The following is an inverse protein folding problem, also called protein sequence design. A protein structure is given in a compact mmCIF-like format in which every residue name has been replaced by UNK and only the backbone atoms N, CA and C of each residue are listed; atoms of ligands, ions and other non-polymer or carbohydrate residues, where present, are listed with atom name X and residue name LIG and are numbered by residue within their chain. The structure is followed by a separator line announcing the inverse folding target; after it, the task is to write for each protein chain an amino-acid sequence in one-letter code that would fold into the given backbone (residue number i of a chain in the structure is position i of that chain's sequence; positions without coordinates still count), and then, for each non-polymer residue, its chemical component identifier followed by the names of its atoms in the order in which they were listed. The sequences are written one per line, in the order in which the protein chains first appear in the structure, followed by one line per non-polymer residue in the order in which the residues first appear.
data_IF_699177052064
#
_entry.id   IF_699177052064
#
_cell.length_a   1.000
_cell.length_b   1.000
_cell.length_c   1.000
_cell.angle_alpha   90.00
_cell.angle_beta   90.00
_cell.angle_gamma   90.00
#
_symmetry.space_group_name_H-M   'P 1'
#
loop_
_entity.id
_entity.type
_entity.pdbx_description
1 polymer ?
#
# COMPACT_ATOMS: atom_id res chain seq x y z
N UNK A 1 44.79 -25.22 43.41
CA UNK A 1 43.48 -24.41 43.67
C UNK A 1 43.46 -23.17 42.62
N UNK A 2 42.18 -23.37 41.79
CA UNK A 2 42.19 -23.03 40.07
C UNK A 2 42.16 -21.57 40.30
N UNK A 3 42.71 -20.56 39.64
CA UNK A 3 42.74 -19.49 39.45
C UNK A 3 41.74 -19.27 38.65
N UNK A 4 40.28 -18.85 39.27
CA UNK A 4 39.46 -18.05 37.85
C UNK A 4 39.94 -16.80 37.54
N UNK A 5 40.11 -17.06 36.35
CA UNK A 5 40.17 -15.37 35.38
C UNK A 5 38.63 -14.87 35.28
N UNK A 6 39.12 -13.46 36.42
CA UNK A 6 38.12 -12.73 36.66
C UNK A 6 37.85 -12.31 34.59
N UNK A 7 36.72 -12.67 34.68
CA UNK A 7 36.33 -11.92 32.82
C UNK A 7 36.27 -10.52 33.22
N UNK A 8 37.54 -9.62 33.10
CA UNK A 8 37.30 -8.55 33.18
C UNK A 8 36.56 -7.60 32.02
N UNK A 9 35.41 -6.68 33.10
CA UNK A 9 34.43 -6.13 32.24
C UNK A 9 35.32 -5.28 31.39
N UNK A 10 35.39 -5.52 29.66
CA UNK A 10 35.21 -4.98 28.82
C UNK A 10 35.01 -3.83 28.40
N UNK A 11 33.93 -3.32 29.24
CA UNK A 11 32.85 -1.93 28.78
C UNK A 11 34.00 -0.87 28.92
N UNK A 12 35.11 -0.44 28.09
CA UNK A 12 35.77 0.66 28.25
C UNK A 12 35.22 2.46 27.94
N UNK A 13 33.98 2.33 28.47
CA UNK A 13 33.09 3.49 27.88
C UNK A 13 32.93 4.78 28.86
N UNK A 14 33.24 4.36 30.20
CA UNK A 14 33.23 5.74 31.13
C UNK A 14 31.72 6.31 31.09
N UNK A 15 30.54 5.54 31.00
CA UNK A 15 29.35 5.61 30.70
C UNK A 15 28.85 4.66 32.14
N UNK A 16 29.06 6.17 33.25
CA UNK A 16 28.38 5.18 34.21
C UNK A 16 27.20 4.65 34.73
N UNK A 17 26.25 4.93 34.06
CA UNK A 17 24.73 5.08 34.27
C UNK A 17 23.51 3.88 32.68
N UNK A 18 24.03 4.70 31.64
CA UNK A 18 22.98 4.61 30.50
C UNK A 18 24.17 4.28 29.06
N UNK A 19 23.90 2.95 29.04
CA UNK A 19 24.58 1.91 28.08
C UNK A 19 23.87 1.57 27.19
N UNK A 20 24.38 1.81 25.91
CA UNK A 20 23.42 1.57 24.37
C UNK A 20 23.79 0.20 24.35
N UNK A 21 25.15 -0.58 24.87
CA UNK A 21 25.71 -1.69 24.65
C UNK A 21 24.83 -3.11 25.83
N UNK A 22 24.74 -2.36 27.04
CA UNK A 22 23.58 -3.13 27.53
C UNK A 22 22.38 -3.39 27.71
N UNK A 23 21.63 -2.13 26.89
CA UNK A 23 19.96 -2.21 26.49
C UNK A 23 20.32 -3.26 25.35
N UNK A 24 20.91 -3.41 24.23
CA UNK A 24 21.03 -4.33 23.08
C UNK A 24 21.67 -5.59 23.86
N UNK A 25 22.42 -6.16 24.62
CA UNK A 25 22.61 -6.92 25.18
C UNK A 25 20.99 -7.69 25.66
N UNK A 26 20.17 -6.59 26.57
CA UNK A 26 19.14 -7.50 27.12
C UNK A 26 18.15 -7.81 26.00
N UNK A 27 17.76 -6.83 24.71
CA UNK A 27 17.31 -7.34 24.07
C UNK A 27 17.56 -8.67 23.11
N UNK A 28 18.80 -8.62 23.04
CA UNK A 28 19.37 -9.85 22.27
C UNK A 28 19.42 -11.15 23.11
N UNK A 29 19.56 -11.08 24.64
CA UNK A 29 19.02 -11.88 25.58
C UNK A 29 18.07 -12.68 25.31
N UNK A 30 16.60 -11.00 25.15
CA UNK A 30 14.74 -11.69 25.10
C UNK A 30 14.74 -12.72 23.94
N UNK A 31 15.53 -11.83 22.51
CA UNK A 31 15.47 -12.65 20.92
C UNK A 31 16.05 -14.15 21.60
N UNK A 32 16.80 -14.34 22.10
CA UNK A 32 17.56 -15.83 22.13
C UNK A 32 17.05 -16.31 23.28
N UNK A 33 15.80 -15.14 24.27
CA UNK A 33 15.07 -16.45 25.17
C UNK A 33 13.92 -16.86 24.34
N UNK A 34 13.21 -15.88 23.25
CA UNK A 34 12.25 -16.44 22.57
C UNK A 34 12.54 -17.78 21.50
N UNK A 35 14.07 -17.22 20.84
CA UNK A 35 14.15 -18.36 20.00
C UNK A 35 14.74 -20.04 20.78
N UNK A 36 15.24 -19.84 22.28
CA UNK A 36 15.15 -21.20 22.52
C UNK A 36 14.11 -21.89 23.24
N UNK A 37 12.37 -20.90 22.78
CA UNK A 37 11.05 -21.70 23.20
C UNK A 37 10.80 -22.22 21.90
N UNK A 38 11.05 -21.47 20.91
CA UNK A 38 10.21 -21.51 19.25
C UNK A 38 11.95 -21.53 18.28
N UNK A 39 12.48 -22.55 18.01
CA UNK A 39 13.27 -22.67 17.09
C UNK A 39 13.56 -22.49 16.07
N UNK A 40 12.41 -22.70 15.18
CA UNK A 40 11.91 -22.09 14.02
C UNK A 40 12.29 -20.57 13.94
N UNK A 41 11.99 -19.91 14.85
CA UNK A 41 12.67 -17.76 14.84
C UNK A 41 13.84 -18.00 14.67
N UNK A 42 14.39 -17.41 13.57
CA UNK A 42 16.00 -17.57 13.04
C UNK A 42 16.70 -16.33 14.45
N UNK A 43 17.82 -16.88 13.39
CA UNK A 43 18.86 -15.65 14.63
C UNK A 43 18.68 -14.44 13.76
N UNK A 44 18.87 -13.35 14.46
CA UNK A 44 18.42 -12.16 13.65
C UNK A 44 19.45 -10.68 14.60
N UNK A 45 19.64 -9.97 13.42
CA UNK A 45 20.68 -8.45 13.55
C UNK A 45 19.40 -7.58 14.44
N UNK A 46 19.81 -7.41 15.62
CA UNK A 46 18.50 -6.59 16.42
C UNK A 46 19.03 -4.96 16.19
N UNK A 47 18.32 -4.15 15.90
CA UNK A 47 18.72 -2.51 15.95
C UNK A 47 17.98 -1.80 16.82
N UNK A 48 18.28 -0.93 17.35
CA UNK A 48 17.28 0.30 18.15
C UNK A 48 17.37 1.27 17.07
N UNK A 49 16.27 1.76 16.74
CA UNK A 49 16.03 2.93 15.57
C UNK A 49 14.75 4.10 15.46
N UNK A 50 14.86 4.62 14.63
CA UNK A 50 13.33 5.59 14.92
C UNK A 50 12.03 4.76 14.50
N UNK A 51 11.53 5.29 15.27
CA UNK A 51 9.85 4.67 15.12
C UNK A 51 9.41 5.80 14.51
N UNK A 52 9.51 6.94 14.61
CA UNK A 52 8.79 7.90 14.52
C UNK A 52 8.50 8.21 13.01
N UNK A 53 6.84 8.55 12.59
CA UNK A 53 6.11 8.71 11.40
C UNK A 53 7.06 9.72 10.98
N UNK A 54 6.79 9.39 9.77
CA UNK A 54 7.20 10.39 8.74
C UNK A 54 5.90 11.46 8.19
N UNK A 55 4.78 11.26 8.57
CA UNK A 55 3.58 11.91 8.35
C UNK A 55 2.63 12.00 9.08
N UNK A 56 1.86 13.38 9.64
CA UNK A 56 0.90 13.11 10.80
C UNK A 56 -0.28 12.18 11.09
N UNK A 57 -0.30 11.68 9.30
CA UNK A 57 -1.30 10.54 9.32
C UNK A 57 -0.47 9.01 10.01
N UNK A 58 0.65 8.89 10.27
CA UNK A 58 0.89 7.45 10.51
C UNK A 58 1.15 7.66 11.93
N UNK A 59 0.81 6.24 12.64
CA UNK A 59 1.00 5.96 13.63
C UNK A 59 2.43 5.90 14.43
N UNK A 60 3.09 5.79 15.19
CA UNK A 60 4.27 5.45 15.76
C UNK A 60 4.55 3.82 15.45
N UNK A 61 5.93 3.66 15.59
CA UNK A 61 6.02 2.26 14.62
C UNK A 61 6.87 1.49 15.68
N UNK A 62 6.52 0.42 16.72
CA UNK A 62 7.23 0.14 17.64
C UNK A 62 8.67 -0.50 17.25
N UNK A 63 7.74 -1.36 16.17
CA UNK A 63 9.57 -2.56 15.58
C UNK A 63 9.08 -2.72 14.45
N UNK A 64 9.80 -3.27 13.78
CA UNK A 64 9.80 -3.88 12.22
C UNK A 64 10.74 -4.88 12.39
N UNK A 65 10.22 -6.10 11.51
CA UNK A 65 10.83 -7.18 10.55
C UNK A 65 11.19 -6.89 9.55
N UNK A 66 12.31 -6.98 9.23
CA UNK A 66 13.06 -7.01 7.90
C UNK A 66 13.46 -8.08 7.19
N UNK A 67 13.45 -9.40 6.09
CA UNK A 67 14.60 -10.09 5.39
C UNK A 67 15.15 -10.13 5.18
N UNK A 68 16.10 -10.33 5.33
CA UNK A 68 17.42 -10.58 4.42
C UNK A 68 18.19 -9.07 4.19
N UNK A 69 18.24 -8.40 5.45
CA UNK A 69 19.03 -7.13 5.26
C UNK A 69 20.20 -7.06 5.57
N UNK A 70 20.77 -7.87 6.21
CA UNK A 70 22.30 -7.90 6.80
C UNK A 70 22.75 -9.39 6.08
N UNK A 71 24.14 -9.29 5.72
CA UNK A 71 25.21 -10.01 5.26
C UNK A 71 26.14 -10.27 6.51
N UNK A 72 26.19 -11.88 6.68
CA UNK A 72 27.33 -12.25 7.69
C UNK A 72 27.79 -13.46 7.31
N UNK A 73 29.36 -12.93 6.53
CA UNK A 73 29.94 -13.87 5.68
C UNK A 73 29.13 -14.42 4.66
N UNK A 74 28.79 -15.77 4.62
CA UNK A 74 27.69 -16.48 3.05
C UNK A 74 26.60 -15.94 3.93
N UNK A 75 26.05 -16.07 5.22
CA UNK A 75 24.79 -15.83 5.19
C UNK A 75 23.99 -14.54 5.39
N UNK A 76 23.06 -14.40 4.61
CA UNK A 76 21.93 -13.33 5.05
C UNK A 76 21.04 -13.31 5.78
N UNK A 77 21.02 -12.37 6.91
CA UNK A 77 20.18 -12.46 8.24
C UNK A 77 18.96 -11.23 8.22
N UNK A 78 18.00 -11.61 8.88
CA UNK A 78 16.70 -10.91 9.05
C UNK A 78 17.40 -9.31 9.83
N UNK A 79 17.19 -8.56 9.81
CA UNK A 79 16.55 -7.12 11.07
C UNK A 79 15.36 -7.58 11.93
N UNK A 80 15.71 -7.13 13.47
CA UNK A 80 14.76 -6.87 13.66
C UNK A 80 15.24 -5.34 14.83
N UNK A 81 13.57 -4.51 13.85
CA UNK A 81 14.22 -3.16 14.65
C UNK A 81 13.37 -2.90 15.79
N UNK A 82 13.96 -2.01 16.93
CA UNK A 82 12.98 -2.02 18.28
C UNK A 82 13.20 -0.58 17.79
N UNK A 83 12.03 0.81 18.22
CA UNK A 83 11.88 1.92 17.83
C UNK A 83 12.73 1.98 19.61
N UNK A 84 13.42 3.06 19.48
CA UNK A 84 13.95 3.98 20.43
C UNK A 84 12.97 4.60 21.29
N UNK A 85 12.19 5.15 20.82
CA UNK A 85 10.66 6.00 21.21
C UNK A 85 10.28 4.93 21.99
N UNK A 86 9.58 3.48 21.43
CA UNK A 86 9.17 2.36 21.79
C UNK A 86 9.72 1.89 23.43
N UNK A 87 10.68 2.72 23.81
CA UNK A 87 11.35 2.03 24.49
C UNK A 87 10.98 2.60 26.12
N UNK A 88 10.33 3.82 25.86
CA UNK A 88 9.61 4.21 26.75
C UNK A 88 8.24 3.41 27.37
N UNK A 89 7.74 2.83 26.97
CA UNK A 89 6.92 1.78 27.01
C UNK A 89 7.30 0.51 28.26
N UNK A 90 6.28 0.32 29.22
CA UNK A 90 6.48 -1.12 29.88
C UNK A 90 7.27 -2.19 29.30
N UNK A 91 8.06 -2.83 30.13
CA UNK A 91 9.06 -3.96 29.40
C UNK A 91 8.61 -5.33 28.82
N UNK A 92 7.08 -5.42 29.20
CA UNK A 92 6.11 -6.23 28.52
C UNK A 92 5.59 -5.88 27.58
N UNK A 93 5.62 -4.39 27.53
CA UNK A 93 4.89 -3.95 26.03
C UNK A 93 5.92 -3.80 25.03
N UNK A 94 7.54 -3.63 25.41
CA UNK A 94 8.50 -3.78 24.42
C UNK A 94 8.74 -5.29 24.27
N UNK A 95 8.86 -6.57 25.07
CA UNK A 95 8.73 -7.55 24.75
C UNK A 95 7.38 -8.21 23.96
N UNK A 96 6.66 -7.70 24.23
CA UNK A 96 5.46 -8.14 23.20
C UNK A 96 5.90 -7.49 21.67
N UNK A 97 6.58 -6.10 21.95
CA UNK A 97 6.76 -5.72 20.51
C UNK A 97 7.84 -6.84 20.37
N UNK A 98 8.92 -7.44 20.58
CA UNK A 98 9.74 -8.25 20.11
C UNK A 98 9.27 -10.11 19.76
N UNK A 99 7.96 -10.32 20.42
CA UNK A 99 7.50 -11.61 19.90
C UNK A 99 6.81 -10.83 18.86
N UNK A 100 5.88 -9.94 18.25
CA UNK A 100 5.24 -9.29 17.21
C UNK A 100 5.95 -9.50 16.30
N UNK A 101 7.43 -8.78 16.23
CA UNK A 101 8.27 -9.13 15.01
C UNK A 101 9.04 -10.61 15.01
N UNK A 102 9.11 -11.16 15.92
CA UNK A 102 9.33 -13.05 15.92
C UNK A 102 8.22 -13.70 15.11
N UNK A 103 6.80 -13.49 15.72
CA UNK A 103 5.91 -13.27 14.42
C UNK A 103 6.20 -13.29 13.00
N UNK A 104 6.79 -12.33 12.42
CA UNK A 104 7.31 -12.23 10.99
C UNK A 104 7.93 -12.93 10.86
N UNK A 105 8.99 -12.72 11.99
CA UNK A 105 10.04 -13.77 11.50
C UNK A 105 9.81 -15.36 10.92
N UNK A 106 8.59 -16.03 11.76
CA UNK A 106 8.28 -17.14 11.51
C UNK A 106 7.82 -17.67 10.10
N UNK A 107 6.70 -16.44 10.08
CA UNK A 107 5.98 -16.24 8.74
C UNK A 107 6.84 -16.62 7.74
N UNK A 108 8.00 -15.92 7.62
CA UNK A 108 8.64 -15.91 6.85
C UNK A 108 9.64 -16.82 6.53
N UNK A 109 10.01 -17.75 7.21
CA UNK A 109 10.62 -18.57 7.04
C UNK A 109 9.78 -20.24 6.67
N UNK A 110 8.42 -19.57 7.28
CA UNK A 110 7.27 -20.93 6.95
C UNK A 110 7.21 -20.20 5.57
N UNK A 111 7.24 -18.92 4.92
CA UNK A 111 6.30 -18.99 3.47
C UNK A 111 5.51 -18.24 3.64
N UNK A 112 5.18 -18.20 4.68
CA UNK A 112 3.50 -17.76 5.09
C UNK A 112 3.40 -16.02 4.76
N UNK A 113 2.72 -15.42 3.89
CA UNK A 113 2.09 -14.45 3.93
C UNK A 113 1.16 -14.07 5.00
N UNK A 114 1.04 -13.23 5.87
CA UNK A 114 0.78 -13.08 7.31
C UNK A 114 0.10 -11.29 7.14
N UNK A 115 0.74 -10.85 6.33
CA UNK A 115 0.18 -9.19 6.29
C UNK A 115 -0.61 -9.13 5.01
N UNK A 116 -1.05 -7.88 4.91
CA UNK A 116 -1.63 -7.38 3.31
C UNK A 116 -1.74 -5.84 3.57
N UNK A 117 -2.15 -4.75 2.34
CA UNK A 117 -2.10 -3.65 1.73
C UNK A 117 -0.56 -3.03 2.52
N UNK A 118 0.71 -3.77 2.16
CA UNK A 118 1.85 -3.11 1.99
C UNK A 118 2.13 -3.00 3.56
N UNK A 119 1.80 -4.46 3.85
CA UNK A 119 2.53 -4.55 5.67
C UNK A 119 1.50 -3.97 6.38
N UNK A 120 0.67 -2.72 6.29
CA UNK A 120 -0.25 -2.48 7.26
C UNK A 120 -1.73 -3.21 7.76
N UNK A 121 -1.49 -4.06 7.38
CA UNK A 121 -3.23 -5.38 7.69
C UNK A 121 -2.67 -6.51 8.15
N UNK A 122 -2.66 -7.03 9.31
CA UNK A 122 -2.08 -7.85 9.80
C UNK A 122 -3.86 -8.85 9.66
N UNK A 123 -3.31 -10.30 9.35
CA UNK A 123 -4.58 -11.07 8.22
C UNK A 123 -4.59 -12.10 9.80
N UNK A 124 -5.41 -13.34 9.57
CA UNK A 124 -5.69 -14.57 10.11
C UNK A 124 -4.70 -15.29 10.10
N UNK A 125 -3.45 -15.55 9.75
CA UNK A 125 -2.38 -16.46 9.71
C UNK A 125 -1.20 -15.56 10.66
N UNK A 126 -1.10 -14.01 10.49
CA UNK A 126 -0.78 -13.47 11.69
C UNK A 126 -1.15 -14.03 12.92
N UNK A 127 -2.50 -14.00 12.98
CA UNK A 127 -2.96 -14.20 14.41
C UNK A 127 -2.78 -15.69 14.74
N UNK A 128 -2.49 -16.89 13.98
CA UNK A 128 -2.23 -18.13 14.14
C UNK A 128 -0.83 -18.13 14.94
N UNK A 129 0.02 -17.35 14.02
CA UNK A 129 1.07 -17.28 14.39
C UNK A 129 1.93 -16.50 15.51
N UNK A 130 1.00 -15.57 15.71
CA UNK A 130 1.35 -14.76 17.22
C UNK A 130 0.82 -15.54 18.39
N UNK A 131 -0.54 -16.40 17.64
CA UNK A 131 -0.59 -17.96 19.05
C UNK A 131 0.02 -18.52 20.00
N UNK A 132 0.98 -19.28 18.39
CA UNK A 132 2.06 -20.27 18.39
C UNK A 132 3.19 -19.85 19.68
N UNK A 133 3.64 -18.12 19.55
CA UNK A 133 4.23 -17.39 19.80
C UNK A 133 3.76 -16.97 21.36
N UNK A 134 2.86 -17.09 21.59
CA UNK A 134 1.98 -17.26 22.92
C UNK A 134 1.44 -15.44 23.07
N UNK A 135 1.01 -14.99 21.98
CA UNK A 135 0.65 -13.45 22.05
C UNK A 135 -0.88 -14.15 21.93
N UNK A 136 -1.94 -13.25 22.51
CA UNK A 136 -3.12 -13.03 22.64
C UNK A 136 -3.31 -11.89 21.56
N UNK A 137 -3.95 -12.07 20.21
CA UNK A 137 -4.55 -10.67 19.51
C UNK A 137 -5.73 -10.43 19.38
N UNK A 138 -6.26 -8.93 19.38
CA UNK A 138 -7.59 -7.95 19.28
C UNK A 138 -7.36 -7.92 17.95
N UNK A 139 -8.73 -8.32 17.20
CA UNK A 139 -8.99 -7.30 15.62
C UNK A 139 -9.20 -6.07 15.96
N UNK A 140 -8.46 -5.32 14.95
CA UNK A 140 -8.27 -3.94 14.33
C UNK A 140 -9.12 -3.57 13.18
N UNK A 141 -9.72 -2.60 13.43
CA UNK A 141 -10.29 -1.95 11.80
C UNK A 141 -9.66 -1.59 10.80
N UNK A 142 -8.17 -1.25 11.24
CA UNK A 142 -7.58 -0.55 10.12
C UNK A 142 -5.97 -1.56 10.31
N UNK A 143 -5.32 -2.18 11.65
CA UNK A 143 -3.95 -2.71 11.52
C UNK A 143 -4.56 -4.04 11.31
N UNK A 144 -5.46 -4.86 11.86
CA UNK A 144 -5.91 -6.39 11.48
C UNK A 144 -5.81 -6.87 12.64
N UNK A 145 -4.95 -8.05 13.17
CA UNK A 145 -4.63 -8.65 14.35
C UNK A 145 -3.21 -8.04 15.13
N UNK A 146 -3.16 -7.01 14.20
CA UNK A 146 -1.59 -6.65 14.75
C UNK A 146 -1.27 -5.99 16.51
N UNK A 147 -2.55 -5.25 17.14
CA UNK A 147 -2.76 -5.33 18.40
C UNK A 147 -2.77 -6.79 19.36
N UNK A 148 -1.59 -7.09 20.18
CA UNK A 148 -1.32 -8.40 20.79
C UNK A 148 -0.72 -7.61 22.32
N UNK A 149 -1.17 -8.83 23.12
CA UNK A 149 -0.82 -9.01 24.23
C UNK A 149 -0.34 -10.00 24.96
N UNK A 150 0.79 -10.14 25.92
CA UNK A 150 0.98 -11.10 26.04
C UNK A 150 -0.14 -11.96 27.40
N UNK A 151 0.17 -13.65 26.74
CA UNK A 151 -0.94 -14.45 27.40
C UNK A 151 -0.08 -14.75 29.24
N UNK A 152 -1.23 -14.85 30.44
CA UNK A 152 -0.75 -15.20 31.32
C UNK A 152 0.24 -16.63 31.47
N UNK A 153 0.54 -17.45 30.79
CA UNK A 153 1.82 -18.29 29.80
C UNK A 153 2.99 -18.16 29.96
N UNK A 154 2.00 -17.14 28.89
CA UNK A 154 3.88 -16.69 28.26
C UNK A 154 4.20 -15.37 29.21
N UNK A 155 3.48 -14.63 30.11
CA UNK A 155 4.07 -13.70 31.35
C UNK A 155 4.83 -14.44 31.96
N UNK A 156 4.27 -15.67 32.83
CA UNK A 156 4.79 -16.20 33.56
C UNK A 156 6.61 -16.66 32.86
N UNK A 157 5.93 -17.42 31.72
CA UNK A 157 7.56 -18.30 30.97
C UNK A 157 8.65 -17.21 30.96
N UNK A 158 8.12 -16.13 30.37
CA UNK A 158 8.96 -15.02 30.21
C UNK A 158 9.56 -13.83 31.47
N UNK A 159 9.18 -14.33 32.55
CA UNK A 159 9.43 -13.03 33.51
C UNK A 159 10.89 -12.68 34.23
N UNK A 160 11.77 -13.60 33.97
CA UNK A 160 13.04 -13.58 34.23
C UNK A 160 13.36 -12.63 32.84
N UNK A 161 13.49 -12.92 31.59
CA UNK A 161 13.97 -12.13 30.65
C UNK A 161 13.22 -10.73 30.59
N UNK A 162 11.71 -10.41 31.13
CA UNK A 162 10.96 -9.22 31.55
C UNK A 162 11.42 -8.52 32.21
N UNK A 163 11.70 -9.01 33.38
CA UNK A 163 12.46 -8.23 34.39
C UNK A 163 14.13 -8.08 34.05
N UNK A 164 14.96 -8.75 33.34
CA UNK A 164 16.12 -8.30 32.86
C UNK A 164 15.81 -6.61 31.64
N UNK A 165 15.12 -6.76 30.66
CA UNK A 165 14.45 -5.65 30.26
C UNK A 165 14.09 -4.80 30.93
N UNK A 166 13.29 -4.75 32.03
CA UNK A 166 13.57 -3.79 33.13
C UNK A 166 14.77 -2.57 33.86
N UNK A 167 15.43 -3.36 33.55
CA UNK A 167 16.97 -3.06 34.28
C UNK A 167 17.54 -2.07 33.53
N UNK A 168 17.15 -2.63 31.90
CA UNK A 168 17.95 -1.74 30.64
C UNK A 168 17.02 -0.56 30.17
N UNK A 169 16.13 -1.09 30.27
CA UNK A 169 15.08 0.05 29.78
C UNK A 169 15.04 1.63 30.35
N UNK A 170 16.01 2.05 30.90
CA UNK A 170 16.62 3.09 31.65
C UNK A 170 16.39 4.81 30.99
N UNK A 171 16.48 4.41 29.85
CA UNK A 171 16.35 5.29 28.36
C UNK A 171 15.66 5.48 27.37
N UNK A 172 15.00 6.17 26.19
CA UNK A 172 14.18 6.07 25.15
C UNK A 172 14.58 7.50 24.40
N UNK A 173 14.41 7.54 23.33
CA UNK A 173 14.33 8.13 22.27
C UNK A 173 13.03 9.16 22.36
N UNK A 174 13.21 10.17 22.19
CA UNK A 174 12.32 11.23 21.65
C UNK A 174 11.30 11.14 20.33
N UNK A 175 10.34 11.20 20.68
CA UNK A 175 9.40 11.28 19.01
C UNK A 175 9.99 12.50 17.67
N UNK A 176 10.37 12.39 16.73
CA UNK A 176 10.84 13.34 15.58
C UNK A 176 9.51 13.95 15.25
N UNK A 177 9.56 15.26 15.51
CA UNK A 177 8.52 16.17 15.09
C UNK A 177 8.38 16.06 13.70
N UNK A 178 7.15 15.39 13.47
CA UNK A 178 6.51 15.72 12.15
C UNK A 178 6.20 16.97 11.75
N UNK A 179 6.95 17.12 10.79
CA UNK A 179 6.71 18.75 9.75
C UNK A 179 5.01 18.84 9.54
N UNK A 180 4.94 20.04 9.68
CA UNK A 180 3.14 20.53 9.11
C UNK A 180 3.09 19.91 7.53
N UNK A 181 2.44 18.92 7.74
CA UNK A 181 2.64 18.10 6.53
C UNK A 181 1.36 18.91 5.70
N UNK A 182 1.48 19.85 4.45
CA UNK A 182 0.64 20.85 4.05
C UNK A 182 -0.77 19.45 4.11
N UNK A 183 -1.84 20.18 4.90
CA UNK A 183 -3.20 19.46 4.59
C UNK A 183 -3.83 19.30 2.89
N UNK A 184 -3.35 17.49 2.83
CA UNK A 184 -3.94 17.78 1.38
C UNK A 184 -5.63 17.67 1.55
N UNK A 185 -5.94 18.63 0.99
CA UNK A 185 -7.48 19.30 0.54
C UNK A 185 -7.82 18.20 0.06
N UNK A 186 -8.92 17.29 0.41
CA UNK A 186 -9.53 16.64 -0.39
C UNK A 186 -10.19 17.17 -1.37
N UNK A 187 -10.07 17.28 -2.60
CA UNK A 187 -10.71 17.68 -3.44
C UNK A 187 -12.27 16.78 -4.23
N UNK A 188 -12.42 16.43 -3.17
CA UNK A 188 -13.80 15.72 -4.25
C UNK A 188 -14.80 16.26 -3.88
N UNK A 189 -14.83 17.93 -3.11
CA UNK A 189 -15.98 18.80 -3.79
C UNK A 189 -15.94 19.27 -5.30
N UNK A 190 -15.57 18.45 -6.33
CA UNK A 190 -15.56 18.85 -7.61
C UNK A 190 -17.03 19.49 -7.81
N UNK A 191 -16.99 20.41 -8.38
CA UNK A 191 -18.69 20.78 -9.61
C UNK A 191 -17.97 19.91 -10.65
N UNK A 192 -19.24 18.69 -11.19
CA UNK A 192 -19.12 18.60 -12.53
C UNK A 192 -20.36 19.09 -13.39
N UNK A 193 -19.41 19.84 -14.42
CA UNK A 193 -20.12 20.51 -15.58
C UNK A 193 -20.05 20.13 -16.69
N UNK A 194 -21.47 20.44 -17.72
CA UNK A 194 -21.65 19.57 -18.73
C UNK A 194 -21.34 20.36 -19.96
N UNK A 195 -21.07 20.52 -21.02
CA UNK A 195 -21.24 21.42 -22.11
C UNK A 195 -22.70 20.76 -23.06
N UNK A 196 -23.25 21.49 -23.96
CA UNK A 196 -23.99 21.15 -25.00
C UNK A 196 -23.44 20.33 -25.94
N UNK A 197 -21.64 20.08 -26.28
CA UNK A 197 -21.08 19.49 -27.31
C UNK A 197 -21.05 18.06 -26.21
N UNK A 198 -20.56 16.86 -26.47
CA UNK A 198 -20.70 15.94 -25.25
C UNK A 198 -19.40 15.68 -24.48
N UNK A 199 -18.93 16.88 -24.16
CA UNK A 199 -17.61 16.93 -23.00
C UNK A 199 -18.13 17.50 -21.65
N UNK A 200 -17.81 17.00 -20.79
CA UNK A 200 -17.80 17.38 -19.37
C UNK A 200 -16.48 17.46 -18.81
N UNK A 201 -16.30 18.16 -17.31
CA UNK A 201 -15.52 18.98 -16.90
C UNK A 201 -15.95 18.60 -15.66
N UNK A 202 -14.72 18.00 -14.57
CA UNK A 202 -15.09 18.19 -12.95
C UNK A 202 -13.70 19.46 -12.51
N UNK A 203 -14.02 20.73 -12.18
CA UNK A 203 -13.65 21.57 -11.87
C UNK A 203 -13.65 21.81 -10.25
N UNK A 204 -12.85 22.33 -8.95
CA UNK A 204 -13.16 22.92 -7.62
C UNK A 204 -14.47 23.81 -7.80
N UNK A 205 -15.55 24.08 -6.65
CA UNK A 205 -16.19 25.23 -6.49
C UNK A 205 -15.75 26.80 -6.63
N UNK A 206 -14.36 26.61 -5.94
CA UNK A 206 -13.90 28.08 -6.16
C UNK A 206 -13.69 28.24 -7.11
N UNK A 207 -12.53 27.35 -8.45
CA UNK A 207 -12.55 27.86 -9.61
C UNK A 207 -13.45 27.80 -10.65
N UNK A 208 -14.95 27.41 -10.31
CA UNK A 208 -16.28 27.44 -11.16
C UNK A 208 -16.82 28.54 -10.74
N UNK A 209 -16.63 29.68 -9.71
CA UNK A 209 -17.26 31.18 -9.27
C UNK A 209 -16.04 32.03 -9.67
N UNK A 210 -14.59 31.61 -9.97
CA UNK A 210 -14.10 32.80 -10.65
C UNK A 210 -14.19 33.05 -11.93
N UNK A 211 -15.25 32.39 -12.64
CA UNK A 211 -15.70 32.87 -13.80
C UNK A 211 -16.48 31.80 -15.19
N UNK A 212 -17.31 32.14 -16.29
CA UNK A 212 -17.84 31.70 -16.93
C UNK A 212 -16.99 30.53 -17.52
N UNK A 213 -16.87 29.25 -17.76
CA UNK A 213 -15.64 28.11 -18.52
C UNK A 213 -16.23 28.19 -20.30
N UNK A 214 -15.90 28.54 -21.11
CA UNK A 214 -16.10 28.87 -22.14
C UNK A 214 -15.90 27.17 -23.05
N UNK A 215 -16.65 26.51 -24.05
CA UNK A 215 -16.47 25.63 -24.82
C UNK A 215 -15.52 26.09 -25.70
N UNK A 216 -14.63 26.45 -26.49
CA UNK A 216 -13.52 26.75 -27.66
C UNK A 216 -14.11 25.82 -28.57
N UNK A 217 -14.89 25.11 -28.96
CA UNK A 217 -14.96 24.08 -30.01
C UNK A 217 -16.95 24.74 -30.71
N UNK A 218 -17.77 24.80 -29.65
CA UNK A 218 -19.09 25.79 -29.72
C UNK A 218 -19.43 26.94 -29.15
N UNK A 219 -18.82 27.46 -28.39
CA UNK A 219 -19.17 28.54 -27.76
C UNK A 219 -19.63 28.72 -26.70
N UNK A 220 -20.58 27.31 -26.10
CA UNK A 220 -21.41 27.72 -24.69
C UNK A 220 -20.52 27.23 -23.60
N UNK A 221 -21.34 27.41 -22.60
CA UNK A 221 -20.67 27.84 -21.39
C UNK A 221 -20.76 26.02 -20.70
N UNK A 222 -19.98 25.75 -20.12
CA UNK A 222 -20.02 24.44 -19.10
C UNK A 222 -20.82 24.29 -18.03
N UNK A 223 -21.99 24.28 -17.66
CA UNK A 223 -22.97 24.38 -16.88
C UNK A 223 -23.01 23.02 -15.81
N UNK A 224 -23.67 22.95 -14.24
CA UNK A 224 -23.98 22.17 -13.63
C UNK A 224 -25.11 21.60 -13.86
N UNK A 225 -25.52 20.53 -13.77
CA UNK A 225 -27.36 19.83 -14.01
C UNK A 225 -28.21 20.84 -13.57
N UNK A 226 -27.57 21.27 -12.34
CA UNK A 226 -28.65 22.21 -11.59
C UNK A 226 -28.76 23.66 -12.00
N UNK A 227 -27.71 23.95 -12.94
CA UNK A 227 -28.31 25.40 -13.75
C UNK A 227 -29.25 25.13 -14.89
N UNK A 228 -30.30 25.78 -15.01
CA UNK A 228 -31.17 26.28 -16.19
C UNK A 228 -30.56 27.09 -17.59
N UNK A 229 -30.32 25.94 -18.50
CA UNK A 229 -29.15 26.86 -19.45
C UNK A 229 -30.32 27.73 -20.20
N UNK A 230 -31.61 27.29 -20.43
CA UNK A 230 -32.22 28.19 -21.20
C UNK A 230 -32.49 30.02 -20.33
N UNK A 231 -32.51 30.02 -18.86
CA UNK A 231 -32.33 31.16 -18.52
C UNK A 231 -30.62 31.74 -18.54
N UNK A 232 -29.94 30.82 -18.70
CA UNK A 232 -28.16 31.34 -18.86
C UNK A 232 -27.93 32.42 -19.86
N UNK A 233 -27.36 33.94 -18.77
CA UNK A 233 -27.39 34.62 -19.69
C UNK A 233 -25.63 33.88 -20.41
N UNK A 234 -25.77 33.94 -22.15
CA UNK A 234 -24.10 33.79 -22.53
C UNK A 234 -23.40 34.83 -22.57
N UNK A 235 -21.80 34.47 -21.88
CA UNK A 235 -21.19 36.39 -21.57
C UNK A 235 -20.40 36.16 -22.81
N UNK A 236 -20.76 37.41 -23.44
CA UNK A 236 -19.94 37.94 -24.81
C UNK A 236 -18.55 38.02 -24.49
N UNK A 237 -17.81 36.88 -25.55
CA UNK A 237 -15.96 36.71 -25.57
C UNK A 237 -16.47 38.26 -26.54
N UNK A 238 -15.83 38.73 -26.21
CA UNK A 238 -15.00 40.31 -27.45
C UNK A 238 -14.26 39.71 -27.74
N UNK A 239 -14.10 38.85 -29.19
CA UNK A 239 -12.90 38.55 -29.83
C UNK A 239 -11.79 39.52 -29.55
N UNK A 240 -10.72 40.39 -29.59
CA UNK A 240 -9.94 41.68 -29.21
C UNK A 240 -9.14 40.59 -30.01
N UNK A 241 -8.71 41.23 -31.66
CA UNK A 241 -8.28 41.37 -32.55
C UNK A 241 -6.50 41.59 -31.60
N UNK A 242 -5.99 40.44 -31.94
CA UNK A 242 -4.66 40.19 -31.37
C UNK A 242 -3.64 41.04 -32.38
N UNK A 243 -3.27 42.45 -31.86
CA UNK A 243 -1.87 43.11 -32.43
C UNK A 243 -0.72 41.96 -32.23
N UNK A 244 -0.12 41.96 -33.20
CA UNK A 244 1.47 41.18 -33.80
C UNK A 244 2.44 42.11 -32.64
N UNK A 245 3.63 41.56 -32.23
CA UNK A 245 4.64 42.42 -31.74
C UNK A 245 4.78 42.11 -29.92
N UNK A 246 5.67 41.74 -29.13
CA UNK A 246 7.19 41.81 -29.62
C UNK A 246 7.94 40.84 -28.09
N UNK A 247 9.19 40.05 -28.55
CA UNK A 247 9.94 39.68 -27.98
C UNK A 247 10.20 40.47 -26.53
N UNK A 248 10.50 39.79 -25.65
CA UNK A 248 11.61 39.62 -24.41
C UNK A 248 11.36 39.63 -22.83
N UNK A 249 11.82 38.32 -22.53
CA UNK A 249 12.85 38.21 -21.50
C UNK A 249 11.67 37.44 -20.08
N UNK A 250 13.26 36.47 -19.73
CA UNK A 250 12.47 35.60 -18.41
C UNK A 250 12.60 36.28 -17.24
N UNK A 251 11.96 35.30 -16.19
CA UNK A 251 12.18 35.26 -14.90
C UNK A 251 11.45 33.24 -14.32
N UNK A 252 12.50 33.27 -13.79
CA UNK A 252 12.93 31.66 -13.01
C UNK A 252 12.06 30.82 -12.97
N UNK A 253 11.75 29.37 -13.14
CA UNK A 253 10.51 28.94 -12.30
C UNK A 253 11.54 27.44 -12.26
N UNK A 254 12.28 27.03 -11.04
CA UNK A 254 12.34 26.29 -10.02
C UNK A 254 12.23 24.48 -11.40
N UNK A 255 13.28 23.55 -10.73
CA UNK A 255 13.73 22.55 -11.16
C UNK A 255 12.59 21.31 -10.49
N UNK A 256 11.94 21.07 -10.93
CA UNK A 256 11.10 19.78 -11.09
C UNK A 256 10.03 19.06 -12.24
N UNK A 257 10.90 19.69 -13.45
CA UNK A 257 10.05 19.25 -14.75
C UNK A 257 10.82 17.86 -15.09
N UNK A 258 10.53 16.76 -14.76
CA UNK A 258 11.16 15.55 -15.69
C UNK A 258 10.31 15.53 -17.36
N UNK A 259 10.94 16.09 -18.02
CA UNK A 259 10.61 16.70 -19.27
C UNK A 259 9.91 15.47 -20.07
N UNK A 260 8.18 15.34 -20.14
CA UNK A 260 7.40 14.13 -20.60
C UNK A 260 7.82 13.56 -22.12
N UNK A 261 8.91 14.63 -22.71
CA UNK A 261 9.00 13.99 -24.13
C UNK A 261 10.36 13.14 -23.92
N UNK A 262 10.52 12.77 -22.91
CA UNK A 262 11.96 11.61 -23.02
C UNK A 262 11.34 10.50 -23.29
N UNK A 263 10.08 10.34 -23.63
CA UNK A 263 9.47 8.87 -24.08
C UNK A 263 9.08 8.78 -25.39
N UNK A 264 9.09 10.63 -25.97
CA UNK A 264 8.86 10.30 -27.72
C UNK A 264 10.05 9.34 -28.67
N UNK A 265 9.18 8.55 -28.89
CA UNK A 265 9.90 7.43 -29.90
C UNK A 265 8.66 7.18 -31.27
N UNK A 266 8.24 8.16 -31.91
CA UNK A 266 7.17 7.68 -32.76
C UNK A 266 7.75 6.61 -33.82
N UNK A 267 8.91 6.39 -34.00
CA UNK A 267 9.42 5.21 -34.87
C UNK A 267 9.51 3.78 -34.23
N UNK A 268 9.89 4.05 -32.87
CA UNK A 268 9.65 2.55 -32.16
C UNK A 268 11.50 2.00 -32.39
N UNK A 269 12.26 3.16 -32.67
CA UNK A 269 13.79 2.60 -32.92
C UNK A 269 14.49 2.32 -31.58
N UNK A 270 13.84 2.75 -30.17
CA UNK A 270 14.68 2.93 -28.76
C UNK A 270 13.54 1.98 -28.11
N UNK A 271 12.25 1.21 -28.16
CA UNK A 271 11.33 1.10 -27.59
C UNK A 271 10.67 -0.32 -28.05
N UNK A 272 11.11 -0.99 -29.25
CA UNK A 272 10.53 -1.41 -30.09
C UNK A 272 8.89 -1.35 -31.12
N UNK A 273 8.19 -0.65 -30.31
CA UNK A 273 7.32 0.06 -31.07
C UNK A 273 7.12 1.43 -30.53
N UNK A 274 6.38 2.42 -31.60
CA UNK A 274 6.23 3.76 -31.54
C UNK A 274 5.45 4.38 -29.65
N UNK A 275 6.44 4.95 -29.16
CA UNK A 275 6.10 4.98 -28.22
C UNK A 275 5.95 6.44 -28.36
N UNK A 276 4.79 7.06 -27.04
CA UNK A 276 4.46 8.08 -26.94
C UNK A 276 4.30 8.78 -25.37
N UNK A 277 4.74 9.78 -25.04
CA UNK A 277 4.58 10.03 -23.51
C UNK A 277 2.99 10.32 -23.30
N UNK A 278 2.87 10.10 -22.25
CA UNK A 278 1.07 10.94 -21.76
C UNK A 278 0.71 11.84 -22.04
N UNK A 279 -0.80 11.14 -22.89
CA UNK A 279 -1.74 12.45 -24.09
C UNK A 279 -0.89 12.98 -25.10
N UNK A 280 0.13 12.14 -25.39
CA UNK A 280 0.29 12.48 -26.77
C UNK A 280 0.19 11.51 -28.07
N UNK A 281 -0.39 10.42 -27.77
CA UNK A 281 -0.74 9.44 -28.71
C UNK A 281 -1.29 9.81 -29.90
N UNK A 282 -1.15 9.65 -30.99
CA UNK A 282 -2.31 9.47 -32.07
C UNK A 282 -3.78 8.94 -31.83
N UNK A 283 -5.16 9.98 -32.17
CA UNK A 283 -6.24 9.90 -32.02
C UNK A 283 -6.84 8.71 -32.71
N UNK A 284 -6.14 8.16 -33.52
CA UNK A 284 -6.65 6.71 -34.07
C UNK A 284 -5.68 5.63 -33.42
N UNK A 285 -5.15 5.60 -32.57
CA UNK A 285 -4.33 4.16 -31.43
C UNK A 285 -5.20 4.33 -30.07
N UNK A 286 -5.90 3.83 -29.69
CA UNK A 286 -6.58 3.73 -28.31
C UNK A 286 -6.09 2.56 -27.54
N UNK A 287 -6.33 2.59 -26.32
CA UNK A 287 -6.28 1.61 -24.75
C UNK A 287 -7.22 0.67 -25.29
N UNK A 288 -6.81 -0.60 -25.09
CA UNK A 288 -8.03 -1.07 -24.08
C UNK A 288 -9.02 -1.00 -23.39
N UNK A 289 -9.03 0.09 -22.71
CA UNK A 289 -10.07 0.79 -21.73
C UNK A 289 -10.99 1.71 -22.76
N UNK A 290 -10.07 2.45 -23.82
CA UNK A 290 -10.86 3.70 -24.44
C UNK A 290 -11.73 2.65 -25.52
N UNK A 291 -10.78 1.55 -26.26
CA UNK A 291 -12.09 0.64 -27.07
C UNK A 291 -12.97 0.23 -26.34
N UNK A 292 -13.00 -0.73 -24.99
CA UNK A 292 -14.02 -1.00 -24.37
C UNK A 292 -15.30 0.14 -23.94
N UNK A 293 -14.91 1.22 -23.73
CA UNK A 293 -15.52 2.21 -23.58
C UNK A 293 -16.45 2.67 -25.13
N UNK A 294 -15.95 2.85 -26.25
CA UNK A 294 -16.84 2.35 -27.32
C UNK A 294 -17.34 1.15 -27.54
N UNK A 295 -17.61 0.23 -26.92
CA UNK A 295 -18.10 -1.08 -27.04
C UNK A 295 -17.20 -2.14 -27.99
N UNK A 296 -15.79 -1.81 -28.25
CA UNK A 296 -14.94 -2.46 -29.15
C UNK A 296 -14.45 -3.14 -28.67
N UNK A 297 -13.49 -4.06 -29.35
CA UNK A 297 -12.40 -4.91 -28.84
C UNK A 297 -11.17 -4.77 -29.50
N UNK A 298 -9.69 -5.02 -29.34
CA UNK A 298 -8.57 -4.99 -29.90
C UNK A 298 -9.12 -5.82 -31.22
N UNK A 299 -9.86 -7.02 -31.96
CA UNK A 299 -9.49 -7.69 -32.88
C UNK A 299 -8.84 -8.50 -33.19
N UNK A 300 -8.00 -9.07 -32.38
CA UNK A 300 -7.29 -9.61 -32.24
C UNK A 300 -5.88 -9.24 -32.96
N UNK A 301 -5.31 -8.30 -33.17
CA UNK A 301 -4.67 -7.41 -33.44
C UNK A 301 -3.43 -7.02 -32.36
N UNK A 302 -2.07 -7.63 -32.89
CA UNK A 302 -1.01 -7.14 -31.94
C UNK A 302 -0.61 -5.59 -31.67
N UNK A 303 -0.11 -4.97 -30.41
CA UNK A 303 -0.22 -4.03 -30.03
C UNK A 303 0.62 -3.10 -31.31
N UNK A 304 0.22 -1.79 -31.56
CA UNK A 304 0.21 -0.98 -32.45
C UNK A 304 1.11 0.44 -32.22
N UNK A 305 1.17 0.23 -31.01
CA UNK A 305 1.97 1.56 -30.20
C UNK A 305 1.91 1.72 -28.63
N UNK A 306 2.29 2.26 -27.93
CA UNK A 306 2.85 2.37 -26.26
C UNK A 306 2.90 3.56 -26.30
N UNK A 307 2.36 4.05 -24.36
CA UNK A 307 2.26 5.03 -23.72
C UNK A 307 3.07 4.76 -22.64
N UNK A 308 3.94 5.72 -22.33
CA UNK A 308 4.91 5.19 -21.21
C UNK A 308 5.48 6.59 -20.38
N UNK A 309 5.16 6.63 -19.33
CA UNK A 309 5.17 7.16 -17.81
C UNK A 309 5.76 7.03 -16.67
N UNK A 310 5.98 8.16 -16.25
CA UNK A 310 6.75 7.42 -14.52
C UNK A 310 7.79 6.65 -14.47
N UNK A 311 8.40 7.44 -15.67
CA UNK A 311 10.18 6.81 -15.59
C UNK A 311 9.94 5.78 -16.33
N UNK A 312 9.18 5.75 -17.03
CA UNK A 312 8.89 3.79 -17.77
C UNK A 312 8.10 2.99 -17.18
N UNK A 313 8.16 2.77 -15.69
CA UNK A 313 7.22 2.44 -14.43
C UNK A 313 6.11 1.98 -15.07
N UNK A 314 5.47 2.67 -16.05
CA UNK A 314 3.75 2.63 -16.68
C UNK A 314 4.20 2.42 -18.00
N UNK A 315 3.18 1.37 -18.58
CA UNK A 315 3.43 1.22 -20.27
C UNK A 315 1.71 0.90 -20.25
N UNK A 316 0.96 1.73 -21.34
CA UNK A 316 -0.37 1.11 -21.84
C UNK A 316 -0.19 0.78 -23.13
N UNK A 317 -0.58 -0.53 -23.45
CA UNK A 317 -0.42 -0.75 -25.48
C UNK A 317 -1.79 -0.02 -25.95
N UNK A 318 -1.15 0.57 -27.35
CA UNK A 318 -2.23 1.06 -28.06
C UNK A 318 -2.56 0.01 -29.20
N UNK A 319 -3.99 0.05 -29.75
CA UNK A 319 -4.66 -0.69 -30.42
C UNK A 319 -4.86 0.20 -31.71
N UNK A 320 -4.67 -0.07 -33.03
CA UNK A 320 -5.66 0.98 -34.13
C UNK A 320 -7.05 0.60 -33.71
N UNK A 321 -7.76 1.85 -34.20
CA UNK A 321 -8.82 1.92 -34.20
C UNK A 321 -9.72 1.08 -35.37
N UNK A 322 -9.44 1.60 -36.45
CA UNK A 322 -9.95 1.29 -37.96
C UNK A 322 -9.87 -0.67 -38.00
N UNK A 323 -8.60 -1.26 -36.84
CA UNK A 323 -8.61 -2.85 -36.75
C UNK A 323 -9.87 -3.26 -35.34
N UNK A 324 -10.27 -2.42 -34.90
CA UNK A 324 -10.85 -2.31 -33.95
C UNK A 324 -12.38 -3.34 -34.19
N UNK A 325 -12.82 -4.56 -33.58
CA UNK A 325 -13.97 -5.25 -33.83
C UNK A 325 -14.98 -5.00 -32.72
N UNK A 326 -16.32 -4.90 -33.22
CA UNK A 326 -17.28 -4.42 -31.69
C UNK A 326 -17.40 -5.96 -31.11
N UNK A 327 -17.18 -5.30 -29.69
CA UNK A 327 -17.49 -6.52 -28.31
C UNK A 327 -18.43 -7.41 -28.69
N UNK A 328 -17.62 -8.95 -28.48
CA UNK A 328 -18.48 -10.36 -28.18
C UNK A 328 -19.40 -9.73 -27.24
N UNK A 329 -20.87 -10.19 -27.57
CA UNK A 329 -21.72 -10.70 -26.77
C UNK A 329 -21.73 -11.87 -26.83
N UNK A 330 -22.34 -12.05 -25.46
CA UNK A 330 -21.98 -13.59 -25.16
C UNK A 330 -23.71 -14.03 -25.33
N UNK A 331 -23.70 -15.22 -26.07
CA UNK A 331 -25.23 -15.62 -26.65
C UNK A 331 -25.91 -16.44 -25.18
N UNK A 332 -27.23 -16.38 -25.49
CA UNK A 332 -28.18 -16.73 -24.90
C UNK A 332 -27.85 -18.07 -24.18
N UNK A 333 -27.35 -19.17 -24.79
CA UNK A 333 -27.01 -20.11 -24.41
C UNK A 333 -25.49 -19.75 -23.43
N UNK A 334 -24.78 -18.76 -23.82
CA UNK A 334 -23.39 -19.32 -22.86
C UNK A 334 -24.05 -18.32 -21.76
N UNK A 335 -24.83 -17.50 -21.78
CA UNK A 335 -25.27 -16.91 -20.35
C UNK A 335 -26.02 -18.00 -19.55
N UNK A 336 -27.03 -18.95 -20.22
CA UNK A 336 -27.28 -19.94 -19.29
C UNK A 336 -26.60 -20.75 -18.66
N UNK A 337 -25.46 -21.25 -19.55
CA UNK A 337 -23.79 -21.97 -19.27
C UNK A 337 -23.72 -21.30 -17.85
N UNK A 338 -23.31 -19.72 -18.10
CA UNK A 338 -22.27 -18.93 -17.06
C UNK A 338 -23.58 -19.59 -15.86
N UNK A 339 -24.69 -18.87 -16.18
CA UNK A 339 -25.80 -19.14 -14.95
C UNK A 339 -25.66 -20.67 -14.06
N UNK A 340 -25.87 -21.68 -14.76
CA UNK A 340 -25.68 -22.95 -14.37
C UNK A 340 -24.12 -22.89 -13.57
N UNK A 341 -23.31 -22.71 -14.39
CA UNK A 341 -21.81 -22.85 -13.78
C UNK A 341 -21.68 -22.11 -12.14
N UNK A 342 -22.20 -20.56 -12.39
CA UNK A 342 -22.68 -19.82 -10.98
C UNK A 342 -23.70 -20.33 -10.00
N UNK A 343 -24.75 -20.96 -10.26
CA UNK A 343 -25.06 -21.53 -9.45
C UNK A 343 -24.97 -22.94 -8.61
N UNK A 344 -24.66 -23.93 -9.94
CA UNK A 344 -23.80 -24.47 -9.00
C UNK A 344 -22.44 -24.52 -7.86
N UNK A 345 -21.63 -23.53 -8.34
CA UNK A 345 -20.93 -22.43 -7.41
C UNK A 345 -21.47 -21.96 -5.86
N UNK A 346 -22.54 -22.24 -5.97
CA UNK A 346 -23.47 -21.79 -5.08
C UNK A 346 -24.86 -22.61 -4.18
N UNK A 347 -24.81 -24.04 -4.94
CA UNK A 347 -25.37 -25.15 -4.24
C UNK A 347 -24.44 -25.66 -3.41
N UNK A 348 -25.08 -25.82 -2.37
CA UNK A 348 -24.32 -27.04 -1.37
C UNK A 348 -24.33 -28.49 -1.69
N UNK A 349 -23.53 -29.04 -1.79
CA UNK A 349 -23.58 -30.81 -2.33
C UNK A 349 -24.38 -30.92 -0.98
N UNK A 350 -24.70 -30.90 0.26
CA UNK A 350 -25.03 -31.34 1.28
C UNK A 350 -26.57 -31.38 1.25
N UNK A 351 -27.53 -30.22 1.66
CA UNK A 351 -28.67 -29.79 1.46
C UNK A 351 -29.18 -29.52 -0.08
N UNK A 352 -28.26 -29.34 -1.24
CA UNK A 352 -28.94 -29.28 -2.03
C UNK A 352 -29.43 -28.05 -2.72
N UNK A 353 -29.05 -26.73 -1.36
CA UNK A 353 -29.63 -25.69 -1.53
C UNK A 353 -28.62 -24.41 -2.22
N UNK A 354 -29.49 -23.76 -2.76
CA UNK A 354 -28.80 -22.51 -3.71
C UNK A 354 -28.16 -21.48 -2.97
N UNK A 355 -27.18 -21.26 -2.52
CA UNK A 355 -26.48 -20.05 -1.09
C UNK A 355 -26.58 -18.61 -2.35
N UNK A 356 -27.20 -17.58 -1.31
CA UNK A 356 -26.55 -16.36 -2.20
C UNK A 356 -25.22 -15.93 -2.05
N UNK A 357 -24.11 -16.68 -1.83
CA UNK A 357 -22.58 -16.80 -1.57
C UNK A 357 -21.97 -18.01 -2.04
N UNK A 358 -20.95 -17.90 -2.55
CA UNK A 358 -20.18 -18.85 -3.06
C UNK A 358 -19.68 -19.76 -2.05
N UNK A 359 -20.02 -21.70 -2.10
CA UNK A 359 -19.73 -22.45 -1.37
C UNK A 359 -18.19 -22.41 -0.84
N UNK A 360 -18.10 -21.98 0.55
CA UNK A 360 -16.30 -22.10 0.62
C UNK A 360 -15.33 -23.67 0.44
N UNK A 361 -14.69 -23.42 -0.09
CA UNK A 361 -13.85 -24.69 -0.77
C UNK A 361 -13.46 -25.11 0.71
N UNK A 362 -13.09 -24.19 1.55
CA UNK A 362 -12.83 -24.72 2.93
C UNK A 362 -13.81 -25.97 3.44
N UNK A 363 -14.98 -25.40 3.42
CA UNK A 363 -15.86 -26.11 4.42
C UNK A 363 -16.39 -27.00 3.62
N UNK A 364 -16.26 -26.96 1.98
CA UNK A 364 -17.26 -28.04 1.13
C UNK A 364 -18.14 -27.60 1.08
N UNK A 365 -19.13 -27.01 2.00
CA UNK A 365 -20.12 -27.09 2.10
C UNK A 365 -21.37 -25.69 2.41
N UNK A 366 -22.51 -25.62 2.38
CA UNK A 366 -23.12 -24.27 3.01
C UNK A 366 -22.60 -23.85 4.82
N UNK A 367 -22.71 -22.70 5.15
CA UNK A 367 -22.76 -22.86 6.43
C UNK A 367 -23.22 -23.22 7.31
N UNK A 368 -24.80 -23.52 7.27
CA UNK A 368 -25.76 -24.21 7.67
C UNK A 368 -25.88 -25.89 7.90
N UNK A 369 -24.82 -26.18 6.88
CA UNK A 369 -24.17 -27.58 6.68
C UNK A 369 -23.08 -28.14 7.64
N UNK A 370 -22.35 -26.59 7.36
CA UNK A 370 -21.08 -27.01 8.14
C UNK A 370 -21.24 -27.41 9.62
N UNK A 371 -20.78 -28.94 9.81
CA UNK A 371 -20.91 -28.92 11.43
C UNK A 371 -20.40 -28.37 12.38
N UNK A 372 -21.07 -28.34 13.57
CA UNK A 372 -20.26 -27.21 14.47
C UNK A 372 -19.03 -27.50 14.73
N UNK A 373 -17.48 -26.82 14.45
CA UNK A 373 -16.48 -27.22 14.98
C UNK A 373 -16.02 -27.27 16.14
N UNK A 374 -16.98 -27.85 17.13
CA UNK A 374 -16.30 -27.63 18.58
C UNK A 374 -14.86 -27.00 18.78
N UNK A 375 -15.05 -26.14 18.98
CA UNK A 375 -13.83 -25.20 19.55
C UNK A 375 -12.85 -26.04 20.56
#
# INVERSE_FOLDING_TARGET
MSTAAQITDVTRTCQDSVSTAGLVAALEAAWSAIRAQHSEVPAAVLVVGSGSPTKPSQGMKWGHFAALRWQAGEQQLPEILISGEGLSREPEAVFTTLLHEATHALADVRGIQDTSRQGRWHNKKFATLAAELGLSTTKDDKLGYSPCTLTDLTRARYRSTITGLTEALRFYRHPEPTGEGKTRTNNNNGVSCECECPRKLRISKAAFEEGPIVCALCSAAFLPEDIDRDTYEHPTFTTGSTPAGDDHDQDQADDDSEDPMVFYDPTGERYGLPTYPYKFAPSDLLTRRQLRARNLRPGGQDPAAQIMWRRGKRVAYLFRLDLALPKRTATPAQLAAIDKALTARRTCPDCGQVQPYYIPRRTGTCLDCTPEVTR
#
